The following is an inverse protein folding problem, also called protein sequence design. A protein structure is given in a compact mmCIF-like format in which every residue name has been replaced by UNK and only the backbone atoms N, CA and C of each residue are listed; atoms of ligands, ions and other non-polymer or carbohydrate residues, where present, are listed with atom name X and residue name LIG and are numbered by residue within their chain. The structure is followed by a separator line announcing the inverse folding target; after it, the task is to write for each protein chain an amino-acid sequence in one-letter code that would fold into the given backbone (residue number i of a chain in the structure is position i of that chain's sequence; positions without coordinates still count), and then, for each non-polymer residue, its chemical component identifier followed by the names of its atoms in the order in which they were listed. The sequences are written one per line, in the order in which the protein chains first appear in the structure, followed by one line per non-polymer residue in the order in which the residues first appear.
data_IF_747567981793
#
_entry.id   IF_747567981793
#
_cell.length_a   1.000
_cell.length_b   1.000
_cell.length_c   1.000
_cell.angle_alpha   90.00
_cell.angle_beta   90.00
_cell.angle_gamma   90.00
#
_symmetry.space_group_name_H-M   'P 1'
#
loop_
_entity.id
_entity.type
_entity.pdbx_description
1 polymer ?
#
# COMPACT_ATOMS: atom_id res chain seq x y z
N UNK A 1 4.32 -29.28 -16.65
CA UNK A 1 3.18 -28.94 -15.34
C UNK A 1 3.05 -28.60 -14.15
N UNK A 2 4.12 -28.53 -13.88
CA UNK A 2 4.62 -27.95 -11.67
C UNK A 2 4.82 -26.38 -11.83
N UNK A 3 4.79 -25.90 -13.35
CA UNK A 3 4.99 -24.33 -13.47
C UNK A 3 3.82 -23.66 -12.59
N UNK A 4 2.92 -24.27 -13.57
CA UNK A 4 1.60 -23.34 -13.88
C UNK A 4 0.88 -22.94 -12.61
N UNK A 5 0.94 -24.01 -11.83
CA UNK A 5 -0.07 -24.21 -10.48
C UNK A 5 0.78 -23.12 -9.61
N UNK A 6 2.14 -23.07 -9.28
CA UNK A 6 2.77 -21.67 -8.78
C UNK A 6 2.61 -20.09 -9.63
N UNK A 7 2.77 -20.50 -10.22
CA UNK A 7 2.47 -19.27 -11.05
C UNK A 7 1.33 -18.71 -10.84
N UNK A 8 0.12 -19.22 -11.03
CA UNK A 8 -1.50 -19.13 -11.03
C UNK A 8 -1.42 -18.79 -9.19
N UNK A 9 -0.85 -19.31 -8.56
CA UNK A 9 -0.97 -19.24 -7.13
C UNK A 9 -0.32 -17.69 -6.54
N UNK A 10 0.83 -17.31 -7.33
CA UNK A 10 1.55 -16.36 -7.14
C UNK A 10 0.71 -15.15 -7.63
N UNK A 11 0.13 -15.59 -8.82
CA UNK A 11 -0.64 -14.09 -9.44
C UNK A 11 -2.02 -13.84 -8.34
N UNK A 12 -2.51 -15.12 -7.63
CA UNK A 12 -3.72 -15.10 -6.94
C UNK A 12 -2.92 -13.98 -5.44
N UNK A 13 -2.37 -14.60 -5.39
CA UNK A 13 -1.65 -13.98 -4.15
C UNK A 13 -1.40 -12.31 -4.16
N UNK A 14 -1.00 -12.38 -5.56
CA UNK A 14 -0.27 -10.41 -5.69
C UNK A 14 -1.97 -9.50 -5.62
N UNK A 15 -2.86 -10.58 -6.17
CA UNK A 15 -4.43 -10.00 -6.72
C UNK A 15 -4.82 -10.08 -5.13
N UNK A 16 -4.35 -10.52 -4.30
CA UNK A 16 -5.54 -10.83 -2.89
C UNK A 16 -4.66 -9.74 -2.25
N UNK A 17 -3.39 -9.60 -2.28
CA UNK A 17 -2.37 -8.46 -1.29
C UNK A 17 -3.06 -6.73 -2.08
N UNK A 18 -3.78 -6.52 -3.66
CA UNK A 18 -3.92 -5.69 -4.26
C UNK A 18 -5.20 -5.05 -3.47
N UNK A 19 -6.08 -5.94 -3.65
CA UNK A 19 -7.37 -6.06 -3.13
C UNK A 19 -7.46 -5.47 -2.04
N UNK A 20 -6.91 -6.19 -0.88
CA UNK A 20 -6.61 -5.67 0.64
C UNK A 20 -6.25 -4.30 0.49
N UNK A 21 -5.18 -3.81 0.33
CA UNK A 21 -4.36 -2.43 -0.41
C UNK A 21 -5.46 -1.16 -0.65
N UNK A 22 -6.48 -1.49 -1.37
CA UNK A 22 -7.67 -1.23 -1.98
C UNK A 22 -8.85 -0.76 -0.98
N UNK A 23 -8.73 -2.18 0.03
CA UNK A 23 -10.13 -1.94 0.93
C UNK A 23 -9.44 -0.90 2.13
N UNK A 24 -8.24 -1.23 2.41
CA UNK A 24 -7.67 -0.38 3.53
C UNK A 24 -7.57 1.15 3.22
N UNK A 25 -7.09 1.58 1.91
CA UNK A 25 -7.21 2.62 1.32
C UNK A 25 -8.66 3.71 1.32
N UNK A 26 -9.56 2.93 1.19
CA UNK A 26 -10.54 3.12 0.71
C UNK A 26 -11.39 3.57 2.02
N UNK A 27 -11.52 2.53 2.81
CA UNK A 27 -11.93 2.30 4.21
C UNK A 27 -10.98 3.54 5.07
N UNK A 28 -9.66 4.06 4.87
CA UNK A 28 -9.11 5.21 5.23
C UNK A 28 -9.40 6.42 4.68
N UNK A 29 -9.92 6.38 3.38
CA UNK A 29 -10.56 7.88 2.53
C UNK A 29 -11.95 8.03 3.35
N UNK A 30 -13.03 7.18 3.28
CA UNK A 30 -13.81 7.22 3.87
C UNK A 30 -14.17 7.56 4.96
N UNK A 31 -13.35 7.47 5.88
CA UNK A 31 -13.11 7.38 7.71
C UNK A 31 -12.56 8.92 7.91
N UNK A 32 -11.55 9.57 6.72
CA UNK A 32 -11.06 10.91 6.80
C UNK A 32 -11.82 11.43 6.56
N UNK A 33 -12.75 11.38 5.55
CA UNK A 33 -13.47 12.29 4.90
C UNK A 33 -14.65 12.75 6.08
N UNK A 34 -15.15 11.74 6.30
CA UNK A 34 -16.56 11.78 7.48
C UNK A 34 -15.80 12.25 8.96
N UNK A 35 -14.61 11.73 9.05
CA UNK A 35 -13.87 12.94 10.33
C UNK A 35 -13.71 14.17 9.81
N UNK A 36 -13.43 15.14 8.91
CA UNK A 36 -12.87 16.51 8.80
C UNK A 36 -14.20 16.77 8.07
N UNK A 37 -15.72 16.30 8.36
CA UNK A 37 -17.11 16.80 8.01
C UNK A 37 -16.88 17.14 7.13
N UNK A 38 -16.88 16.72 5.49
CA UNK A 38 -17.09 16.47 4.81
C UNK A 38 -18.17 15.55 4.25
N UNK A 39 -19.22 16.34 3.81
CA UNK A 39 -20.92 15.93 4.10
C UNK A 39 -21.44 15.92 2.59
N UNK A 40 -20.65 16.41 1.66
CA UNK A 40 -21.34 16.24 0.21
C UNK A 40 -21.88 14.97 -0.04
N UNK A 41 -23.17 14.34 -0.12
CA UNK A 41 -23.44 13.19 -0.36
C UNK A 41 -22.95 12.07 -1.64
N UNK A 42 -22.78 13.38 -2.69
CA UNK A 42 -22.26 12.70 -3.93
C UNK A 42 -21.29 12.62 -4.19
N UNK A 43 -20.12 11.36 -4.10
CA UNK A 43 -18.68 11.14 -4.66
C UNK A 43 -19.19 10.72 -6.17
N UNK A 44 -19.11 11.72 -7.04
CA UNK A 44 -19.28 11.43 -8.72
C UNK A 44 -17.54 10.83 -8.87
N UNK A 45 -16.89 11.79 -7.93
CA UNK A 45 -15.03 12.04 -8.46
C UNK A 45 -14.55 12.01 -7.63
N UNK A 46 -13.51 11.28 -7.20
CA UNK A 46 -12.02 11.60 -6.52
C UNK A 46 -11.66 13.25 -6.04
N UNK A 47 -11.42 13.70 -7.69
CA UNK A 47 -10.83 14.97 -7.78
C UNK A 47 -11.88 16.08 -7.75
N UNK A 48 -13.48 15.93 -6.98
CA UNK A 48 -14.06 16.71 -5.93
C UNK A 48 -13.43 16.95 -4.45
N UNK A 49 -13.11 15.67 -3.99
CA UNK A 49 -12.08 15.84 -3.01
C UNK A 49 -11.13 16.29 -2.61
N UNK A 50 -10.30 15.96 -3.31
CA UNK A 50 -9.09 16.86 -3.56
C UNK A 50 -8.90 18.24 -3.54
N UNK A 51 -10.13 18.36 -4.43
CA UNK A 51 -10.27 20.29 -4.84
C UNK A 51 -10.86 20.22 -3.63
N UNK A 52 -11.92 19.85 -2.34
CA UNK A 52 -12.08 20.42 -1.26
C UNK A 52 -11.26 20.80 -0.32
N UNK A 53 -10.80 19.40 0.33
CA UNK A 53 -9.56 19.77 1.00
C UNK A 53 -8.13 20.88 0.36
N UNK A 54 -8.04 21.46 -1.11
CA UNK A 54 -6.91 21.34 -1.31
C UNK A 54 -6.65 23.32 -1.65
N UNK A 55 -8.59 23.58 -1.22
CA UNK A 55 -9.14 24.66 -1.82
C UNK A 55 -10.14 24.87 -0.28
N UNK A 56 -10.24 26.08 -1.06
CA UNK A 56 -11.80 26.45 0.28
C UNK A 56 -12.04 26.58 1.48
N UNK A 57 -13.00 25.79 2.60
CA UNK A 57 -13.35 25.76 4.24
C UNK A 57 -12.79 24.55 4.14
N UNK A 58 -12.20 23.50 3.30
CA UNK A 58 -11.45 22.60 3.81
C UNK A 58 -10.31 22.34 3.53
N UNK A 59 -9.73 23.66 2.81
CA UNK A 59 -7.58 23.80 3.26
C UNK A 59 -7.43 23.70 4.75
N UNK A 60 -7.97 24.25 5.53
CA UNK A 60 -7.63 24.02 7.18
C UNK A 60 -7.54 23.14 7.63
N UNK A 61 -8.08 21.84 6.75
CA UNK A 61 -7.38 20.14 7.29
C UNK A 61 -6.79 19.74 6.03
N UNK A 62 -6.43 20.54 4.87
CA UNK A 62 -5.78 19.89 4.21
C UNK A 62 -4.35 18.33 4.96
N UNK A 63 -3.46 19.59 5.77
CA UNK A 63 -2.43 18.10 6.23
C UNK A 63 -3.39 17.62 7.08
N UNK A 64 -4.03 17.45 7.62
CA UNK A 64 -4.44 16.10 8.05
C UNK A 64 -5.28 15.51 7.41
N UNK A 65 -6.03 15.95 6.07
CA UNK A 65 -6.84 14.31 5.63
C UNK A 65 -5.41 13.91 4.30
N UNK A 66 -4.44 15.11 3.91
CA UNK A 66 -3.24 14.44 2.49
C UNK A 66 -2.61 13.61 4.00
N UNK A 67 -2.21 14.05 4.73
CA UNK A 67 -1.34 13.17 5.75
C UNK A 67 -1.42 12.12 6.28
N UNK A 68 -2.75 11.89 6.75
CA UNK A 68 -3.34 10.75 7.35
C UNK A 68 -3.78 9.57 5.96
N UNK A 69 -4.14 10.30 4.83
CA UNK A 69 -4.34 9.52 3.42
C UNK A 69 -2.36 8.85 3.10
N UNK A 70 -1.56 9.93 3.14
CA UNK A 70 -0.17 9.22 3.19
C UNK A 70 0.30 8.17 3.78
N UNK A 71 -0.32 8.21 5.35
CA UNK A 71 0.42 7.35 6.53
C UNK A 71 -0.58 5.91 6.27
N UNK A 72 -1.59 6.09 5.59
CA UNK A 72 -2.80 4.77 5.27
C UNK A 72 -2.27 4.17 4.39
N UNK A 73 -1.78 4.86 3.18
CA UNK A 73 -1.26 4.15 2.11
C UNK A 73 0.26 3.42 2.23
N UNK A 74 1.07 3.85 3.49
CA UNK A 74 1.84 3.17 3.35
C UNK A 74 1.05 2.13 4.30
N UNK A 75 1.08 1.86 5.24
CA UNK A 75 0.18 1.07 6.24
C UNK A 75 -0.57 -0.05 5.23
N UNK A 76 -1.14 -0.16 4.33
CA UNK A 76 -1.67 -0.63 3.32
C UNK A 76 -1.36 -1.39 2.51
N UNK A 77 -0.11 -0.71 1.81
CA UNK A 77 1.16 -1.21 1.30
C UNK A 77 1.94 -2.23 1.93
N UNK A 78 2.16 -1.81 2.97
CA UNK A 78 3.24 -2.84 4.30
C UNK A 78 2.10 -4.12 4.54
N UNK A 79 0.83 -3.87 4.58
CA UNK A 79 -0.09 -4.89 5.48
C UNK A 79 -0.53 -6.03 3.97
N UNK A 80 -1.01 -5.23 2.70
CA UNK A 80 -1.28 -6.05 1.17
C UNK A 80 0.20 -6.80 1.54
N UNK A 81 1.63 -6.37 1.61
CA UNK A 81 2.68 -6.57 1.21
C UNK A 81 3.11 -7.66 1.65
N UNK A 82 2.74 -7.80 3.43
CA UNK A 82 2.81 -9.09 4.23
C UNK A 82 1.82 -10.23 3.49
N UNK A 83 0.53 -9.91 3.18
CA UNK A 83 -0.05 -10.63 3.31
C UNK A 83 0.29 -11.72 2.15
N UNK A 84 0.64 -11.15 0.68
CA UNK A 84 0.79 -11.33 -0.36
C UNK A 84 2.58 -12.44 -0.28
N UNK A 85 3.40 -12.02 0.54
CA UNK A 85 4.43 -13.13 1.07
C UNK A 85 3.89 -13.85 2.05
N UNK A 86 2.80 -13.89 2.74
CA UNK A 86 2.10 -15.73 3.58
C UNK A 86 1.45 -16.03 2.15
N UNK A 87 1.08 -16.06 1.38
CA UNK A 87 0.37 -16.94 0.48
C UNK A 87 1.83 -17.07 -0.75
N UNK A 88 2.27 -16.15 -1.19
CA UNK A 88 3.11 -16.70 -2.35
C UNK A 88 4.10 -17.54 -1.98
N UNK A 89 5.09 -18.91 -2.81
CA UNK A 89 5.46 -20.13 -2.17
C UNK A 89 7.10 -19.68 -2.20
N UNK A 90 7.43 -18.40 -2.94
CA UNK A 90 8.66 -17.96 -2.96
C UNK A 90 9.05 -16.73 -3.38
N UNK A 91 10.59 -16.25 -3.02
CA UNK A 91 10.96 -15.06 -3.42
C UNK A 91 9.31 -14.23 -2.47
N UNK A 92 9.33 -14.43 -1.53
CA UNK A 92 8.66 -13.47 -0.86
C UNK A 92 8.90 -12.25 -0.39
N UNK A 93 9.90 -11.41 0.28
CA UNK A 93 10.24 -10.71 0.30
C UNK A 93 10.26 -9.71 -1.34
N UNK A 94 10.17 -10.61 -2.16
CA UNK A 94 10.82 -9.78 -3.52
C UNK A 94 9.23 -9.47 -4.16
N UNK A 95 8.25 -10.57 -3.34
CA UNK A 95 6.92 -10.54 -4.19
C UNK A 95 6.40 -9.26 -3.09
N UNK A 96 6.62 -9.16 -1.45
CA UNK A 96 6.29 -8.06 -0.84
C UNK A 96 6.61 -6.54 -1.37
N UNK A 97 7.94 -6.77 -2.25
CA UNK A 97 8.83 -5.01 -2.52
C UNK A 97 7.61 -4.79 -4.17
N UNK A 98 7.31 -5.81 -4.85
CA UNK A 98 6.73 -6.18 -6.20
C UNK A 98 5.46 -5.28 -6.03
N UNK A 99 4.41 -5.84 -5.01
CA UNK A 99 3.09 -5.50 -4.36
C UNK A 99 3.24 -3.90 -4.16
N UNK A 100 4.15 -3.46 -3.23
CA UNK A 100 3.96 -1.97 -2.91
C UNK A 100 5.00 -1.03 -4.02
N UNK A 101 5.83 -1.77 -4.93
CA UNK A 101 5.65 -0.92 -6.26
C UNK A 101 4.92 -0.80 -7.05
N UNK A 102 4.00 -1.81 -7.25
CA UNK A 102 2.77 -1.56 -7.76
C UNK A 102 1.82 -0.43 -7.09
N UNK A 103 1.95 0.05 -5.95
CA UNK A 103 0.90 0.72 -5.67
C UNK A 103 1.44 2.64 -5.45
N UNK A 104 2.95 1.99 -5.61
CA UNK A 104 3.91 3.11 -6.03
C UNK A 104 3.42 3.92 -6.87
N UNK A 105 3.53 3.12 -8.03
CA UNK A 105 3.29 3.51 -9.78
C UNK A 105 1.75 4.07 -10.06
N UNK A 106 0.62 3.33 -9.13
CA UNK A 106 -0.95 3.58 -9.27
C UNK A 106 -0.90 4.86 -8.52
N UNK A 107 -0.37 5.23 -7.18
CA UNK A 107 -0.41 6.51 -6.53
C UNK A 107 0.85 7.90 -7.40
N UNK A 108 1.60 7.32 -8.03
CA UNK A 108 2.22 8.35 -8.76
C UNK A 108 1.07 8.39 -9.79
N UNK A 109 0.89 7.83 -10.83
CA UNK A 109 -0.02 7.79 -11.49
C UNK A 109 -1.47 8.65 -11.07
N UNK A 110 -2.12 8.47 -10.53
CA UNK A 110 -3.17 9.53 -9.15
C UNK A 110 -2.54 11.23 -9.21
N UNK A 111 -1.34 11.03 -8.62
CA UNK A 111 -1.10 12.69 -8.45
C UNK A 111 -0.53 13.50 -9.92
N UNK A 112 0.29 12.76 -10.96
CA UNK A 112 0.56 13.21 -11.97
C UNK A 112 -0.62 13.43 -13.00
N UNK A 113 -1.85 12.76 -12.81
CA UNK A 113 -2.86 13.04 -13.66
C UNK A 113 -3.81 13.45 -12.85
N UNK A 114 -4.64 13.73 -11.84
CA UNK A 114 -5.33 14.05 -10.80
C UNK A 114 -4.75 15.58 -10.23
N UNK A 115 -5.12 16.90 -10.86
CA UNK A 115 -4.96 17.89 -10.18
C UNK A 115 -5.33 18.30 -9.39
N UNK A 116 -4.81 19.53 -8.00
CA UNK A 116 -5.12 19.76 -7.18
C UNK A 116 -4.42 18.91 -6.15
N UNK A 117 -3.45 18.40 -5.97
CA UNK A 117 -2.71 17.50 -4.30
C UNK A 117 -1.72 18.94 -4.27
N UNK A 118 -1.59 18.64 -2.74
CA UNK A 118 -0.44 19.90 -2.26
C UNK A 118 0.73 18.99 -2.70
N UNK A 119 1.65 19.92 -3.02
CA UNK A 119 3.16 20.14 -3.80
C UNK A 119 4.06 19.06 -2.54
N UNK A 120 3.52 19.44 -1.32
CA UNK A 120 4.44 18.65 -0.41
C UNK A 120 4.00 17.14 -0.03
N UNK A 121 2.73 16.87 -0.91
CA UNK A 121 2.14 15.67 -0.45
C UNK A 121 3.04 14.83 -1.97
N UNK A 122 2.29 15.39 -3.05
CA UNK A 122 3.12 14.87 -4.55
C UNK A 122 4.92 14.35 -3.98
N UNK A 123 5.60 14.97 -3.31
CA UNK A 123 7.44 14.77 -3.01
C UNK A 123 7.10 13.44 -2.12
N UNK A 124 6.23 13.89 -1.12
CA UNK A 124 6.08 12.61 0.30
C UNK A 124 5.39 11.46 -0.23
N UNK A 125 4.84 11.08 -1.09
CA UNK A 125 4.13 9.92 -1.46
C UNK A 125 5.26 8.65 -2.35
N UNK A 126 6.14 9.41 -3.22
CA UNK A 126 7.38 8.60 -3.26
C UNK A 126 8.07 7.77 -2.22
N UNK A 127 8.94 8.95 -1.08
CA UNK A 127 9.34 8.02 -0.08
C UNK A 127 8.98 7.20 0.78
N UNK A 128 7.91 7.68 0.96
CA UNK A 128 6.34 6.97 1.90
C UNK A 128 6.18 5.66 1.35
N UNK A 129 5.88 5.57 0.24
CA UNK A 129 5.58 4.19 -0.27
C UNK A 129 6.56 3.02 -0.62
N UNK A 130 7.97 4.31 -0.72
CA UNK A 130 8.93 3.19 -1.23
C UNK A 130 9.38 2.46 -0.12
N UNK A 131 10.02 3.23 1.28
CA UNK A 131 9.70 2.93 2.27
C UNK A 131 9.51 1.75 3.08
N UNK A 132 8.09 2.56 2.98
CA UNK A 132 6.91 1.14 3.17
C UNK A 132 7.01 -0.32 3.01
N UNK A 133 7.11 -0.33 1.58
CA UNK A 133 7.29 -1.49 0.48
C UNK A 133 8.73 -2.88 1.29
N UNK A 134 9.53 -1.54 0.90
CA UNK A 134 10.91 -2.43 1.56
C UNK A 134 10.69 -2.91 3.11
N UNK A 135 10.36 -1.64 4.12
CA UNK A 135 10.20 -2.17 5.56
C UNK A 135 8.87 -3.31 5.31
N UNK A 136 7.97 -3.38 4.71
CA UNK A 136 7.47 -4.65 4.42
C UNK A 136 8.17 -6.19 4.02
N UNK A 137 9.02 -5.95 3.19
CA UNK A 137 10.09 -7.06 3.14
C UNK A 137 10.91 -7.18 4.03
N UNK A 138 11.30 -6.40 4.71
CA UNK A 138 12.35 -6.73 5.95
C UNK A 138 11.53 -7.15 6.96
N UNK A 139 10.28 -7.15 7.11
CA UNK A 139 9.36 -7.83 7.99
C UNK A 139 8.79 -8.96 7.95
N UNK A 140 8.55 -9.10 6.31
CA UNK A 140 8.40 -10.74 5.83
C UNK A 140 9.49 -11.46 6.20
N UNK A 141 11.14 -10.98 5.75
CA UNK A 141 12.19 -12.03 6.08
C UNK A 141 12.46 -11.78 7.33
N UNK A 142 12.17 -10.82 8.88
CA UNK A 142 12.07 -11.37 10.24
C UNK A 142 11.00 -12.15 10.21
N UNK A 143 9.86 -12.05 10.08
CA UNK A 143 8.94 -13.49 10.43
C UNK A 143 9.11 -14.49 9.87
N UNK A 144 9.97 -14.89 8.66
CA UNK A 144 10.19 -16.22 7.92
C UNK A 144 11.65 -16.86 8.72
N UNK A 145 12.53 -16.11 9.36
CA UNK A 145 13.81 -16.33 9.97
C UNK A 145 13.80 -16.56 11.20
N UNK A 146 12.43 -15.93 12.35
CA UNK A 146 12.16 -16.07 13.03
C UNK A 146 11.27 -17.22 13.90
N UNK A 147 10.08 -17.31 12.92
CA UNK A 147 9.21 -18.04 13.32
C UNK A 147 9.05 -18.97 12.34
N UNK A 148 9.46 -19.36 11.24
CA UNK A 148 8.73 -20.43 10.06
C UNK A 148 10.41 -21.34 10.16
N UNK A 149 11.33 -20.94 10.15
CA UNK A 149 12.69 -21.34 10.07
C UNK A 149 12.89 -22.23 11.44
N UNK A 150 12.15 -23.01 11.61
CA UNK A 150 12.31 -24.22 12.98
C UNK A 150 13.98 -24.89 12.47
N UNK A 151 14.92 -25.21 12.70
CA UNK A 151 15.96 -25.27 12.22
C UNK A 151 15.74 -26.78 11.50
N UNK A 152 16.64 -26.23 10.57
CA UNK A 152 17.46 -27.39 9.71
C UNK A 152 18.41 -27.60 10.39
N UNK A 153 19.28 -28.49 11.11
CA UNK A 153 20.39 -28.53 11.49
C UNK A 153 21.48 -28.44 10.74
N UNK A 154 22.85 -28.26 11.24
CA UNK A 154 23.91 -27.28 10.29
C UNK A 154 24.11 -28.78 10.31
N UNK A 155 24.29 -29.77 9.22
CA UNK A 155 25.17 -30.81 8.11
C UNK A 155 25.20 -30.29 6.64
N UNK A 156 26.65 -30.83 6.55
CA UNK A 156 26.81 -30.29 5.05
C UNK A 156 27.64 -28.82 4.91
N UNK A 157 28.84 -28.46 5.19
CA UNK A 157 30.10 -29.86 4.59
C UNK A 157 29.54 -29.68 3.06
N UNK A 158 30.16 -29.12 2.51
CA UNK A 158 31.57 -28.44 1.93
C UNK A 158 31.58 -27.64 1.19
#
# INVERSE_FOLDING_TARGET
MLKDKTVLRNTIAVIVGLIIIYTIIQFGLIYNANRLHWDDKIFPEWRHVIKYFSHGEGKRFEVQFFGSMLAISGIAALVGGVITALLVKRAKQAYTMFVGFIVLIVALGDVLITPYHPTWYEIAICPVLFFSSWIGGLIVDLIYKNFLKKHKPSSQSY
#
